data_IF_610417328394
#
_entry.id   IF_610417328394
#
_cell.length_a   1.000
_cell.length_b   1.000
_cell.length_c   1.000
_cell.angle_alpha   90.00
_cell.angle_beta   90.00
_cell.angle_gamma   90.00
#
_symmetry.space_group_name_H-M   'P 1'
#
loop_
_entity.id
_entity.type
_entity.pdbx_description
1 polymer ?
#
# COMPACT_ATOMS: atom_id res chain seq x y z
N UNK A 1 4.98 -19.93 6.02
CA UNK A 1 4.57 -18.75 7.29
C UNK A 1 4.98 -17.77 5.98
N UNK A 2 3.81 -16.91 5.58
CA UNK A 2 4.11 -15.86 5.05
C UNK A 2 4.41 -14.10 5.20
N UNK A 3 5.16 -13.97 5.50
CA UNK A 3 5.61 -12.64 6.24
C UNK A 3 6.08 -11.92 4.79
N UNK A 4 6.54 -12.34 3.60
CA UNK A 4 7.68 -11.31 2.88
C UNK A 4 6.27 -10.73 2.40
N UNK A 5 5.10 -10.25 2.01
CA UNK A 5 4.80 -9.38 1.25
C UNK A 5 3.93 -8.05 2.09
N UNK A 6 4.55 -8.37 3.18
CA UNK A 6 4.60 -6.78 4.36
C UNK A 6 5.60 -6.48 4.31
N UNK A 7 7.11 -7.00 3.99
CA UNK A 7 8.50 -6.95 4.24
C UNK A 7 8.68 -5.46 3.11
N UNK A 8 9.90 -5.00 3.36
CA UNK A 8 10.46 -3.64 2.89
C UNK A 8 11.26 -4.55 1.86
N UNK A 9 10.93 -3.98 0.53
CA UNK A 9 12.17 -3.96 -0.21
C UNK A 9 13.28 -4.82 -0.11
N UNK A 10 14.30 -3.79 1.00
CA UNK A 10 15.66 -3.83 0.81
C UNK A 10 15.65 -5.15 2.06
N UNK A 11 14.78 -5.48 2.89
CA UNK A 11 14.49 -6.69 3.60
C UNK A 11 14.57 -8.10 2.63
N UNK A 12 13.76 -8.02 2.06
CA UNK A 12 12.81 -8.84 0.73
C UNK A 12 14.40 -9.23 -0.25
N UNK A 13 15.04 -8.61 -1.25
CA UNK A 13 15.87 -8.28 -1.71
C UNK A 13 17.25 -8.86 -1.67
N UNK A 14 17.77 -8.97 -0.02
CA UNK A 14 18.91 -9.18 0.21
C UNK A 14 18.99 -11.17 0.12
N UNK A 15 17.75 -11.32 0.42
CA UNK A 15 18.08 -12.96 0.50
C UNK A 15 18.36 -13.51 2.28
N UNK A 16 18.22 -15.03 1.98
CA UNK A 16 18.21 -15.69 3.05
C UNK A 16 19.76 -15.89 3.48
N UNK A 17 19.57 -15.57 4.75
CA UNK A 17 21.36 -15.89 5.75
C UNK A 17 22.15 -14.55 5.49
N UNK A 18 21.56 -13.50 4.93
CA UNK A 18 22.29 -12.34 4.41
C UNK A 18 22.12 -11.23 5.31
N UNK A 19 23.10 -10.59 6.56
CA UNK A 19 22.88 -9.87 7.38
C UNK A 19 22.57 -8.45 7.21
N UNK A 20 20.98 -8.15 6.94
CA UNK A 20 20.62 -6.43 7.00
C UNK A 20 20.45 -5.72 8.24
N UNK A 21 20.59 -4.88 8.30
CA UNK A 21 20.96 -3.71 9.31
C UNK A 21 19.05 -3.17 9.65
N UNK A 22 18.39 -3.60 9.81
CA UNK A 22 16.91 -2.97 10.67
C UNK A 22 17.27 -1.72 10.39
N UNK A 23 16.14 -0.56 9.81
CA UNK A 23 16.08 0.88 10.20
C UNK A 23 14.58 1.36 9.89
N UNK A 24 13.98 1.92 11.08
CA UNK A 24 12.89 2.65 10.68
C UNK A 24 12.32 2.82 9.39
N UNK A 25 12.90 2.91 8.46
CA UNK A 25 12.43 3.20 7.31
C UNK A 25 12.21 1.94 6.76
N UNK A 26 12.11 1.40 6.81
CA UNK A 26 12.35 -0.80 6.53
C UNK A 26 10.40 -0.94 7.71
N UNK A 27 10.49 -0.13 8.53
CA UNK A 27 8.83 -0.26 9.48
C UNK A 27 7.82 0.47 8.70
N UNK A 28 8.36 1.53 8.37
CA UNK A 28 7.64 2.78 7.37
C UNK A 28 6.62 2.14 6.09
N UNK A 29 7.49 1.63 5.42
CA UNK A 29 7.48 0.97 4.40
C UNK A 29 6.31 -0.70 4.59
N UNK A 30 6.81 -1.17 5.76
CA UNK A 30 6.02 -2.00 6.27
C UNK A 30 4.32 -1.85 6.36
N UNK A 31 4.77 -0.72 7.03
CA UNK A 31 3.25 -0.30 7.64
C UNK A 31 2.76 0.35 6.67
N UNK A 32 3.15 1.44 5.28
CA UNK A 32 2.57 1.46 4.37
C UNK A 32 2.11 0.40 3.40
N UNK A 33 2.76 -1.10 3.15
CA UNK A 33 2.20 -2.26 2.44
C UNK A 33 0.93 -2.20 2.95
N UNK A 34 0.73 -2.57 4.27
CA UNK A 34 -0.17 -3.03 5.08
C UNK A 34 -1.46 -2.10 5.30
N UNK A 35 -1.05 -0.86 5.13
CA UNK A 35 -2.13 0.45 5.01
C UNK A 35 -2.97 -0.15 3.61
N UNK A 36 -1.89 0.09 2.47
CA UNK A 36 -2.33 -0.40 1.60
C UNK A 36 -3.08 -1.90 0.58
N UNK A 37 -2.20 -2.50 1.46
CA UNK A 37 -3.12 -4.02 1.45
C UNK A 37 -4.34 -4.55 2.04
N UNK A 38 -4.67 -3.53 3.04
CA UNK A 38 -6.31 -3.54 3.63
C UNK A 38 -6.97 -2.80 2.63
N UNK A 39 -7.12 -1.58 2.05
CA UNK A 39 -7.16 -1.06 1.07
C UNK A 39 -7.67 -1.06 -0.47
N UNK A 40 -6.58 -2.40 -0.64
CA UNK A 40 -6.89 -3.52 -1.82
C UNK A 40 -7.62 -4.43 -1.77
N UNK A 41 -7.85 -4.76 -0.45
CA UNK A 41 -8.47 -6.27 0.01
C UNK A 41 -10.43 -5.65 0.56
N UNK A 42 -10.38 -4.37 0.98
CA UNK A 42 -11.60 -4.10 1.07
C UNK A 42 -12.63 -3.48 -0.01
N UNK A 43 -14.06 -3.33 0.20
CA UNK A 43 -14.77 -2.67 -0.83
C UNK A 43 -15.43 -1.54 0.37
N UNK A 44 -15.54 -1.50 1.51
CA UNK A 44 -15.93 -0.92 2.68
C UNK A 44 -15.75 -1.65 3.56
N UNK A 45 -15.91 -0.34 4.96
CA UNK A 45 -15.33 -1.45 6.07
C UNK A 45 -15.61 -2.59 6.40
N UNK A 46 -15.40 -3.93 6.61
CA UNK A 46 -15.98 -5.27 6.98
C UNK A 46 -16.88 -6.07 6.00
N UNK A 47 -16.77 -5.38 4.49
CA UNK A 47 -17.01 -6.16 3.28
C UNK A 47 -15.65 -6.28 1.78
N UNK A 48 -15.39 -7.24 1.96
CA UNK A 48 -14.36 -7.75 0.76
C UNK A 48 -14.65 -7.70 -0.12
N UNK A 49 -13.58 -7.84 -1.00
CA UNK A 49 -13.72 -8.14 -2.17
C UNK A 49 -14.18 -9.46 -2.99
N UNK A 50 -14.44 -9.24 -4.00
CA UNK A 50 -14.63 -10.56 -4.34
C UNK A 50 -13.34 -11.61 -5.05
N UNK A 51 -13.45 -13.26 -5.17
CA UNK A 51 -12.49 -13.61 -5.50
C UNK A 51 -11.66 -12.90 -7.29
N UNK A 52 -12.41 -12.95 -7.54
CA UNK A 52 -12.50 -12.16 -8.94
C UNK A 52 -11.30 -11.32 -9.08
N UNK A 53 -11.76 -10.35 -8.05
CA UNK A 53 -11.23 -8.79 -7.83
C UNK A 53 -10.01 -8.49 -6.91
N UNK A 54 -9.90 -9.87 -5.93
CA UNK A 54 -8.86 -9.79 -5.08
C UNK A 54 -7.34 -10.73 -6.24
N UNK A 55 -7.98 -11.66 -6.97
CA UNK A 55 -6.76 -11.97 -8.17
C UNK A 55 -6.77 -11.22 -8.76
N UNK A 56 -6.67 -9.94 -9.84
CA UNK A 56 -6.48 -9.49 -10.46
C UNK A 56 -5.51 -8.38 -9.58
N UNK A 57 -5.36 -8.07 -8.33
CA UNK A 57 -4.45 -7.47 -7.72
C UNK A 57 -4.11 -7.86 -6.42
N UNK A 58 -4.82 -7.70 -5.60
CA UNK A 58 -4.01 -8.81 -4.13
C UNK A 58 -3.24 -9.98 -4.56
N UNK A 59 -3.60 -11.00 -4.86
CA UNK A 59 -3.25 -11.97 -5.11
C UNK A 59 -1.52 -12.14 -6.01
N UNK A 60 -1.85 -10.85 -6.83
CA UNK A 60 -0.70 -10.86 -7.16
C UNK A 60 0.18 -10.11 -7.10
N UNK A 61 0.39 -9.01 -6.36
CA UNK A 61 1.07 -8.15 -5.38
C UNK A 61 1.35 -8.59 -4.10
N UNK A 62 0.28 -8.75 -3.77
CA UNK A 62 0.57 -9.00 -2.42
C UNK A 62 0.16 -10.46 -1.38
N UNK A 63 0.19 -11.48 -2.19
CA UNK A 63 0.26 -12.80 -2.01
C UNK A 63 1.46 -13.20 -1.18
N UNK A 64 0.80 -13.80 0.09
CA UNK A 64 2.08 -14.42 1.51
C UNK A 64 2.99 -15.14 0.78
N UNK A 65 2.83 -15.76 -0.61
CA UNK A 65 3.05 -17.02 -1.09
C UNK A 65 5.10 -17.00 -1.82
N UNK A 66 5.16 -15.84 -2.71
CA UNK A 66 6.28 -15.61 -2.91
C UNK A 66 6.86 -14.20 -2.50
N UNK A 67 7.91 -13.85 -2.71
CA UNK A 67 8.57 -13.11 -2.38
C UNK A 67 8.09 -11.80 -3.75
N UNK A 68 7.26 -10.73 -3.70
CA UNK A 68 6.97 -9.92 -4.17
C UNK A 68 7.19 -8.84 -5.19
N UNK A 69 8.87 -9.36 -5.66
CA UNK A 69 9.72 -8.38 -6.12
C UNK A 69 9.15 -7.43 -7.14
N UNK A 70 7.96 -8.20 -7.63
CA UNK A 70 6.95 -7.46 -8.78
C UNK A 70 6.12 -6.53 -7.89
N UNK A 71 5.59 -6.42 -6.72
CA UNK A 71 5.32 -5.40 -6.22
C UNK A 71 6.23 -4.36 -5.91
N UNK A 72 7.18 -4.64 -5.38
CA UNK A 72 8.05 -3.55 -4.95
C UNK A 72 8.40 -2.40 -6.29
N UNK A 73 8.70 -3.22 -7.59
CA UNK A 73 8.54 -2.70 -9.21
C UNK A 73 7.54 -1.83 -9.74
N UNK A 74 6.44 -2.48 -9.41
CA UNK A 74 5.32 -1.90 -9.24
C UNK A 74 4.91 -0.37 -8.47
N UNK A 75 5.23 -0.58 -7.29
CA UNK A 75 4.99 0.14 -6.02
C UNK A 75 5.84 1.41 -6.71
N UNK A 76 6.98 1.19 -6.81
CA UNK A 76 8.40 2.95 -6.98
C UNK A 76 8.48 2.96 -8.06
N UNK A 77 7.41 2.85 -9.34
CA UNK A 77 7.49 2.98 -10.25
C UNK A 77 5.70 4.15 -10.54
N UNK A 78 6.22 5.16 -10.58
CA UNK A 78 4.77 5.69 -10.05
C UNK A 78 3.90 5.76 -11.51
N UNK A 79 3.96 5.40 -12.77
CA UNK A 79 3.04 5.06 -13.75
C UNK A 79 2.24 3.67 -14.00
N UNK A 80 3.32 2.75 -13.16
CA UNK A 80 2.72 1.38 -12.41
C UNK A 80 1.80 1.47 -12.04
N UNK A 81 2.27 2.48 -10.76
CA UNK A 81 1.84 2.27 -9.16
C UNK A 81 0.14 3.06 -9.30
N UNK A 82 0.00 3.80 -10.21
CA UNK A 82 -1.76 4.30 -9.87
C UNK A 82 -2.18 3.16 -11.02
N UNK A 83 -1.81 2.65 -12.13
CA UNK A 83 -2.58 1.95 -13.51
C UNK A 83 -2.56 0.64 -13.12
N UNK A 84 -2.18 0.05 -11.48
CA UNK A 84 -1.87 -1.44 -11.69
C UNK A 84 -2.28 -1.25 -10.34
N UNK A 85 -2.14 -1.10 -9.17
CA UNK A 85 -2.73 -1.27 -8.01
C UNK A 85 -3.58 0.04 -7.20
N UNK A 86 -3.65 1.36 -8.01
CA UNK A 86 -4.53 2.30 -6.96
C UNK A 86 -5.80 2.18 -7.84
N UNK A 87 -5.80 1.78 -8.91
CA UNK A 87 -7.15 1.45 -9.87
C UNK A 87 -8.11 0.43 -9.11
N UNK A 88 -7.22 -0.45 -7.90
CA UNK A 88 -8.05 -1.86 -7.90
C UNK A 88 -8.52 -0.99 -6.29
N UNK A 89 -8.03 0.08 -5.82
CA UNK A 89 -8.73 0.81 -4.61
C UNK A 89 -10.43 0.78 -5.04
N UNK A 90 -11.12 0.61 -4.08
CA UNK A 90 -12.71 0.87 -4.05
C UNK A 90 -12.80 2.38 -3.83
N UNK A 91 -13.91 2.67 -4.57
CA UNK A 91 -14.17 4.16 -4.41
C UNK A 91 -14.34 4.62 -3.65
N UNK A 92 -15.17 3.90 -2.26
CA UNK A 92 -15.26 4.12 -1.08
C UNK A 92 -14.00 4.49 -0.18
N UNK A 93 -13.16 4.78 -0.45
CA UNK A 93 -11.46 4.85 -0.19
C UNK A 93 -11.04 5.64 -0.54
N UNK A 94 -11.60 6.37 -2.25
CA UNK A 94 -10.94 7.28 -2.97
C UNK A 94 -10.51 8.59 -1.97
N UNK A 95 -10.96 9.03 -0.49
CA UNK A 95 -10.40 10.50 0.20
C UNK A 95 -9.17 9.88 0.55
N UNK A 96 -8.81 8.80 0.96
CA UNK A 96 -7.59 8.60 1.08
C UNK A 96 -6.05 8.17 0.26
N UNK A 97 -6.85 8.40 -1.41
CA UNK A 97 -5.83 8.08 -2.51
C UNK A 97 -4.13 9.32 -2.09
N UNK A 98 -4.73 10.31 -1.93
CA UNK A 98 -3.88 11.14 -1.92
C UNK A 98 -2.84 11.43 -0.63
N UNK A 99 -3.39 10.75 0.53
CA UNK A 99 -2.25 10.52 1.37
C UNK A 99 -1.77 9.16 1.22
N UNK A 100 -2.06 8.03 0.70
CA UNK A 100 -0.80 7.23 -0.12
C UNK A 100 -0.20 6.99 -1.64
N UNK A 101 -0.43 8.44 -1.81
CA UNK A 101 0.38 8.89 -2.90
C UNK A 101 1.70 9.35 -2.15
N UNK A 102 1.22 10.30 -1.47
CA UNK A 102 2.38 11.57 -0.47
C UNK A 102 3.02 10.32 0.29
N UNK A 103 2.77 8.93 0.95
CA UNK A 103 3.59 7.98 1.78
C UNK A 103 4.37 7.73 0.85
N UNK A 104 4.02 6.86 -0.70
CA UNK A 104 4.58 6.16 -1.84
C UNK A 104 5.55 6.97 -2.13
N UNK A 105 5.66 8.44 -2.51
CA UNK A 105 5.91 9.08 -3.12
C UNK A 105 7.77 9.50 -1.87
N UNK A 106 6.87 9.47 -0.31
CA UNK A 106 7.75 9.83 1.08
C UNK A 106 8.90 8.89 1.61
N UNK A 107 8.25 7.28 1.37
CA UNK A 107 8.82 6.00 1.99
C UNK A 107 9.16 5.33 0.54
N UNK A 108 8.52 5.42 -0.46
CA UNK A 108 8.96 4.10 -1.50
C UNK A 108 9.71 4.40 -2.64
N UNK A 109 9.11 5.66 -2.89
CA UNK A 109 9.91 6.21 -4.12
C UNK A 109 11.15 6.93 -4.07
N UNK A 110 11.95 6.99 -2.93
CA UNK A 110 13.17 7.75 -2.49
C UNK A 110 14.24 6.74 -2.94
N UNK A 111 13.80 5.10 -2.76
CA UNK A 111 14.94 4.71 -3.33
C UNK A 111 15.58 4.72 -4.55
N UNK A 112 16.84 4.95 -4.81
CA UNK A 112 17.36 5.00 -5.87
C UNK A 112 18.94 3.83 -5.28
N UNK A 113 19.19 3.06 -6.15
CA UNK A 113 20.39 2.11 -6.27
C UNK A 113 21.31 2.90 -6.84
N UNK A 114 22.81 3.22 -5.90
CA UNK A 114 23.91 3.88 -5.97
C UNK A 114 24.40 2.66 -7.13
N UNK A 115 25.72 3.27 -8.05
CA UNK A 115 26.18 2.40 -8.89
C UNK A 115 26.73 1.02 -8.05
N UNK A 116 26.98 1.21 -6.59
CA UNK A 116 27.45 0.04 -5.46
C UNK A 116 26.64 -1.14 -5.19
N UNK A 117 25.30 -0.96 -5.80
CA UNK A 117 23.93 -1.64 -5.94
C UNK A 117 23.24 -1.33 -4.18
N UNK A 118 23.87 -0.10 -3.74
CA UNK A 118 23.22 0.07 -2.32
C UNK A 118 22.14 1.19 -2.64
N UNK A 119 21.08 0.97 -1.69
CA UNK A 119 19.93 1.79 -1.72
C UNK A 119 20.06 2.59 -0.56
N UNK A 120 19.73 4.38 -1.18
CA UNK A 120 19.43 5.17 -0.18
C UNK A 120 17.97 5.82 -0.40
N UNK A 121 17.66 6.58 0.60
CA UNK A 121 16.89 7.31 0.69
C UNK A 121 17.28 9.07 0.31
N UNK A 122 15.95 9.41 -0.28
CA UNK A 122 16.72 11.12 -0.42
C UNK A 122 15.79 12.04 0.45
N UNK A 123 15.53 11.57 1.23
CA UNK A 123 14.89 12.59 2.11
C UNK A 123 14.30 11.63 3.57
N UNK A 124 14.86 11.93 4.60
CA UNK A 124 14.32 11.54 6.04
C UNK A 124 12.94 11.86 6.10
N UNK A 125 12.44 10.30 6.28
CA UNK A 125 10.77 9.93 6.68
C UNK A 125 11.18 9.38 7.86
N UNK A 126 10.42 10.04 9.15
CA UNK A 126 10.34 9.37 10.16
C UNK A 126 8.76 8.78 10.60
N UNK A 127 8.58 7.98 11.92
CA UNK A 127 7.36 7.93 12.32
C UNK A 127 6.30 9.17 12.60
N UNK A 128 6.79 9.64 13.23
CA UNK A 128 6.29 11.09 13.42
C UNK A 128 5.39 11.68 12.58
N UNK A 129 6.07 11.94 11.17
CA UNK A 129 5.77 12.50 9.80
C UNK A 129 4.87 11.64 9.28
N UNK A 130 4.81 10.23 9.62
CA UNK A 130 3.99 9.45 9.31
C UNK A 130 2.18 9.47 9.69
N UNK A 131 2.54 9.71 11.09
CA UNK A 131 1.65 9.78 11.79
C UNK A 131 0.71 10.93 11.54
N UNK A 132 1.46 12.36 11.71
CA UNK A 132 1.08 13.27 11.38
C UNK A 132 0.29 13.07 9.89
N UNK A 133 0.76 12.72 9.03
CA UNK A 133 -0.09 12.90 7.77
C UNK A 133 -1.21 12.45 7.18
N UNK A 134 -1.22 10.81 8.44
CA UNK A 134 -2.44 10.24 8.46
C UNK A 134 -3.75 11.24 9.48
N UNK A 135 -3.29 11.65 10.30
CA UNK A 135 -4.08 12.71 11.30
C UNK A 135 -4.28 13.49 10.15
N UNK A 136 -3.45 14.24 9.44
CA UNK A 136 -3.99 15.40 8.99
C UNK A 136 -4.86 15.65 8.23
N UNK A 137 -4.74 13.88 6.92
CA UNK A 137 -5.50 13.60 6.26
C UNK A 137 -7.01 13.12 6.51
N UNK A 138 -7.14 12.33 8.08
CA UNK A 138 -8.56 11.92 8.21
C UNK A 138 -9.19 13.12 9.16
N UNK A 139 -8.46 13.97 9.39
CA UNK A 139 -8.77 15.60 10.20
C UNK A 139 -9.48 16.78 9.16
N UNK A 140 -9.31 16.60 8.01
CA UNK A 140 -9.54 16.93 6.67
C UNK A 140 -11.07 16.60 6.32
N UNK A 141 -11.21 15.16 6.23
CA UNK A 141 -12.12 14.33 5.88
C UNK A 141 -13.84 15.07 6.73
N UNK A 142 -14.85 15.40 6.13
CA UNK A 142 -16.04 15.63 6.61
C UNK A 142 -16.60 13.86 7.12
N UNK A 143 -17.91 14.51 7.90
CA UNK A 143 -18.69 13.75 8.05
C UNK A 143 -19.16 12.26 7.34
N UNK A 144 -19.38 12.97 5.86
CA UNK A 144 -19.65 12.37 4.98
C UNK A 144 -19.37 11.50 4.34
N UNK A 145 -17.82 11.86 4.13
CA UNK A 145 -17.05 11.07 3.37
C UNK A 145 -16.98 9.63 3.25
N UNK A 146 -17.55 8.88 4.47
CA UNK A 146 -17.12 7.69 4.28
C UNK A 146 -18.98 6.77 4.35
N UNK A 147 -19.75 7.31 3.90
CA UNK A 147 -21.37 7.57 3.88
C UNK A 147 -20.98 5.85 2.57
N UNK A 148 -21.40 4.53 3.28
CA UNK A 148 -21.36 3.70 2.25
C UNK A 148 -22.32 3.98 0.90
N UNK A 149 -21.98 3.19 -0.48
CA UNK A 149 -22.87 3.74 -1.92
C UNK A 149 -24.13 2.60 -0.73
N UNK A 150 -25.26 3.43 -0.87
CA UNK A 150 -26.73 2.47 -1.17
C UNK A 150 -26.32 1.73 -2.79
N UNK A 151 -26.35 0.29 -2.46
CA UNK A 151 -26.79 -0.47 -3.48
C UNK A 151 -28.30 -0.21 -3.38
N UNK A 152 -28.78 0.53 -4.80
CA UNK A 152 -29.93 -0.04 -4.94
C UNK A 152 -30.52 -1.08 -5.94
N UNK A 153 -30.34 -2.04 -5.26
CA UNK A 153 -30.62 -3.30 -5.60
C UNK A 153 -31.35 -4.14 -4.61
N UNK A 154 -32.44 -3.21 -3.97
CA UNK A 154 -33.52 -3.92 -3.41
C UNK A 154 -35.29 -3.09 -3.46
N UNK A 155 -35.09 -2.67 -4.61
CA UNK A 155 -36.66 -2.37 -4.87
C UNK A 155 -37.04 -3.22 -6.10
N UNK A 156 -37.17 -4.88 -6.00
CA UNK A 156 -38.22 -5.16 -6.84
C UNK A 156 -38.86 -6.50 -6.18
N UNK A 157 -39.24 -6.33 -5.33
CA UNK A 157 -40.45 -7.57 -5.21
C UNK A 157 -41.26 -6.87 -4.08
N UNK A 158 -42.61 -6.25 -5.14
CA UNK A 158 -43.84 -6.28 -4.86
C UNK A 158 -44.81 -6.82 -5.89
#
# INVERSE_FOLDING_TARGET
LGYWSWMSAKLVMVGPGQLVIHKSVHDLESSFYVLLGILVLLDEPYKSKSNEELTQCFDKYFNTFELSVLKTITIQADLTWKSLILQHISTYFEPIIKLLTHLQDAIVSPLYMNHKGQFFHRTPFCHDKFIISIINTLSELNSNTWVPHRSDSNELVG
#
